data_IF_046522277578
#
_entry.id   IF_046522277578
#
_cell.length_a   1.000
_cell.length_b   1.000
_cell.length_c   1.000
_cell.angle_alpha   90.00
_cell.angle_beta   90.00
_cell.angle_gamma   90.00
#
_symmetry.space_group_name_H-M   'P 1'
#
loop_
_entity.id
_entity.type
_entity.pdbx_description
1 polymer ?
#
# COMPACT_ATOMS: atom_id res chain seq x y z
N UNK A 1 -16.71 -7.28 2.89
CA UNK A 1 -15.17 -7.28 3.81
C UNK A 1 -14.87 -5.79 2.96
N UNK A 2 -14.42 -4.83 4.72
CA UNK A 2 -14.02 -3.50 4.33
C UNK A 2 -12.13 -3.78 4.58
N UNK A 3 -11.75 -2.55 3.89
CA UNK A 3 -10.10 -2.70 4.09
C UNK A 3 -10.11 -1.20 5.00
N UNK A 4 -8.80 -1.26 5.31
CA UNK A 4 -8.12 0.26 6.53
C UNK A 4 -7.07 0.43 5.89
N UNK A 5 -6.75 1.88 6.78
CA UNK A 5 -5.13 2.24 5.90
C UNK A 5 -4.85 2.75 7.13
N UNK A 6 -4.02 2.53 7.86
CA UNK A 6 -3.33 3.19 9.14
C UNK A 6 -2.02 4.03 8.60
N UNK A 7 -1.90 4.94 9.40
CA UNK A 7 -0.40 5.47 9.27
C UNK A 7 0.47 5.61 10.58
N UNK A 8 1.79 5.26 10.28
CA UNK A 8 2.41 5.13 11.38
C UNK A 8 3.90 5.77 11.25
N UNK A 9 4.49 6.79 11.75
CA UNK A 9 5.41 7.59 11.34
C UNK A 9 5.50 7.92 9.77
N UNK A 10 6.68 7.51 9.07
CA UNK A 10 6.77 7.50 7.65
C UNK A 10 6.44 6.63 6.58
N UNK A 11 5.35 5.74 7.46
CA UNK A 11 4.58 4.60 6.71
C UNK A 11 3.01 4.60 6.66
N UNK A 12 2.45 4.28 5.09
CA UNK A 12 0.98 4.02 4.86
C UNK A 12 0.79 2.24 5.34
N UNK A 13 0.14 1.60 6.03
CA UNK A 13 -0.39 0.08 6.24
C UNK A 13 -1.58 -0.15 5.27
N UNK A 14 -1.87 -0.90 4.51
CA UNK A 14 -3.19 -1.41 4.16
C UNK A 14 -3.70 -2.34 5.02
N UNK A 15 -4.63 -2.91 5.60
CA UNK A 15 -5.08 -3.77 6.24
C UNK A 15 -6.37 -4.17 5.75
N UNK A 16 -6.94 -5.87 5.83
CA UNK A 16 -8.43 -6.40 6.16
C UNK A 16 -8.92 -5.76 7.47
N UNK A 17 -9.73 -5.15 7.43
CA UNK A 17 -10.87 -5.37 8.69
C UNK A 17 -11.02 -6.12 9.65
N UNK A 18 -10.45 -6.24 11.01
CA UNK A 18 -10.89 -7.52 11.57
C UNK A 18 -10.22 -8.63 11.74
N UNK A 19 -9.13 -9.07 10.65
CA UNK A 19 -8.49 -9.63 10.01
C UNK A 19 -6.93 -9.31 10.96
N UNK A 20 -6.40 -7.93 11.04
CA UNK A 20 -4.55 -7.66 11.29
C UNK A 20 -3.99 -8.22 9.85
N UNK A 21 -4.39 -8.80 8.66
CA UNK A 21 -3.72 -9.29 7.70
C UNK A 21 -3.25 -7.92 7.05
N UNK A 22 -2.07 -7.82 7.03
CA UNK A 22 -1.85 -6.72 6.15
C UNK A 22 -1.98 -7.07 4.60
N UNK A 23 -2.02 -6.31 3.84
CA UNK A 23 -2.62 -6.52 2.04
C UNK A 23 -1.64 -6.17 1.23
N UNK A 24 -1.11 -4.33 1.62
CA UNK A 24 0.01 -3.62 1.22
C UNK A 24 0.26 -2.77 2.42
N UNK A 25 1.76 -2.02 2.08
CA UNK A 25 2.35 -0.67 2.63
C UNK A 25 2.76 0.32 1.89
N UNK A 26 3.03 1.50 2.20
CA UNK A 26 3.87 2.64 1.45
C UNK A 26 4.30 3.27 1.95
N UNK A 27 6.22 3.10 2.10
CA UNK A 27 6.85 4.47 2.96
C UNK A 27 7.75 4.84 2.41
N UNK A 28 7.89 6.47 2.93
CA UNK A 28 8.54 7.17 2.21
C UNK A 28 10.12 6.55 2.49
N UNK A 29 10.69 7.02 1.01
CA UNK A 29 12.46 6.30 1.23
C UNK A 29 13.34 7.46 -0.13
N UNK A 30 14.44 7.16 0.10
CA UNK A 30 14.53 7.91 -1.08
C UNK A 30 15.13 7.12 -2.54
N UNK A 31 14.88 7.59 -3.16
CA UNK A 31 15.25 7.00 -4.41
C UNK A 31 16.49 7.52 -5.03
N UNK A 32 16.78 6.31 -5.72
CA UNK A 32 18.34 6.18 -6.50
C UNK A 32 18.12 7.95 -7.04
N UNK A 33 19.52 8.31 -7.12
CA UNK A 33 18.87 9.71 -7.94
C UNK A 33 18.84 11.02 -6.61
N UNK A 34 18.63 11.07 -5.84
CA UNK A 34 18.60 11.29 -4.81
C UNK A 34 16.85 12.35 -4.75
N UNK A 35 16.03 12.16 -5.17
CA UNK A 35 14.83 12.28 -5.11
C UNK A 35 13.93 11.70 -4.08
N UNK A 36 13.34 12.21 -3.63
CA UNK A 36 12.74 11.83 -2.20
C UNK A 36 11.57 11.02 -2.84
N UNK A 37 11.17 9.78 -2.65
CA UNK A 37 9.57 9.06 -3.27
C UNK A 37 8.79 8.24 -1.88
N UNK A 38 7.65 7.61 -2.60
CA UNK A 38 7.64 6.41 -1.78
C UNK A 38 7.31 5.45 -2.16
N UNK A 39 7.81 4.51 -1.73
CA UNK A 39 8.34 2.80 -2.14
C UNK A 39 6.61 2.12 -1.71
N UNK A 40 5.68 2.11 -2.50
CA UNK A 40 4.54 0.96 -2.51
C UNK A 40 5.01 -0.62 -2.95
N UNK A 41 4.46 -1.11 -1.84
CA UNK A 41 4.69 -2.73 -1.69
C UNK A 41 3.53 -3.74 -1.36
N UNK A 42 2.89 -4.15 -2.10
CA UNK A 42 1.60 -4.98 -2.30
C UNK A 42 1.56 -6.56 -1.94
N UNK A 43 1.95 -6.17 -0.45
CA UNK A 43 2.15 -7.66 0.67
C UNK A 43 0.97 -8.21 1.05
N UNK A 44 0.54 -9.38 -0.07
CA UNK A 44 -0.31 -10.35 0.17
C UNK A 44 -1.88 -10.57 -0.55
N UNK A 45 -1.82 -9.07 -1.52
CA UNK A 45 -2.95 -8.98 -2.38
C UNK A 45 -2.55 -9.54 -4.11
N UNK A 46 -1.21 -9.89 -4.39
CA UNK A 46 -0.72 -10.69 -5.39
C UNK A 46 1.11 -11.03 -5.02
N UNK A 47 1.51 -11.83 -5.01
CA UNK A 47 3.06 -12.35 -4.25
C UNK A 47 3.63 -12.02 -5.31
N UNK A 48 2.97 -11.92 -7.00
CA UNK A 48 3.68 -11.62 -8.01
C UNK A 48 3.79 -9.38 -8.84
N UNK A 49 3.44 -8.91 -7.62
CA UNK A 49 2.82 -7.50 -7.85
C UNK A 49 4.64 -7.05 -7.28
N UNK A 50 5.16 -6.03 -8.21
CA UNK A 50 6.49 -5.55 -8.03
C UNK A 50 6.34 -4.42 -7.31
N UNK A 51 7.23 -4.36 -6.32
CA UNK A 51 7.49 -2.65 -5.37
C UNK A 51 7.64 -1.72 -6.91
N UNK A 52 6.81 -0.34 -6.31
CA UNK A 52 6.88 0.79 -7.08
C UNK A 52 6.68 1.63 -6.24
N UNK A 53 7.69 2.72 -7.08
CA UNK A 53 7.86 4.35 -6.24
C UNK A 53 6.55 4.89 -7.04
N UNK A 54 6.11 5.95 -6.48
CA UNK A 54 5.20 7.08 -6.56
C UNK A 54 5.45 8.50 -6.28
N UNK A 55 5.43 9.43 -6.71
CA UNK A 55 6.35 10.64 -6.63
C UNK A 55 5.94 11.16 -4.75
N UNK A 56 4.95 11.26 -4.53
CA UNK A 56 4.40 11.71 -3.39
C UNK A 56 3.55 10.37 -2.48
N UNK A 57 3.57 11.60 -0.80
CA UNK A 57 2.42 10.88 -0.34
C UNK A 57 1.14 10.75 -0.38
N UNK A 58 0.55 11.66 -1.41
CA UNK A 58 -0.94 11.65 -1.95
C UNK A 58 -0.94 10.44 -2.88
N UNK A 59 -0.23 10.24 -3.65
CA UNK A 59 -0.19 9.40 -4.64
C UNK A 59 0.14 7.98 -4.19
N UNK A 60 1.15 7.78 -2.69
CA UNK A 60 0.95 6.49 -2.31
C UNK A 60 -0.27 5.94 -1.72
N UNK A 61 -0.81 6.74 -0.72
CA UNK A 61 -2.50 7.16 -0.51
C UNK A 61 -3.40 6.44 -1.47
N UNK A 62 -2.96 7.11 -2.45
CA UNK A 62 -4.15 6.64 -3.41
C UNK A 62 -4.06 5.41 -4.22
N UNK A 63 -2.52 4.98 -4.62
CA UNK A 63 -2.23 3.32 -4.77
C UNK A 63 -2.98 2.47 -3.64
N UNK A 64 -2.50 2.52 -2.64
CA UNK A 64 -2.91 2.19 -1.41
C UNK A 64 -4.47 1.60 -1.61
N UNK A 65 -5.00 2.77 -1.61
CA UNK A 65 -6.83 2.83 -1.35
C UNK A 65 -7.20 1.46 -2.98
N UNK A 66 -6.81 2.42 -3.76
CA UNK A 66 -6.97 1.41 -5.40
C UNK A 66 -6.74 -0.36 -4.97
N UNK A 67 -5.54 -0.39 -4.12
CA UNK A 67 -5.50 -2.03 -3.72
C UNK A 67 -6.46 -2.54 -3.05
N UNK A 68 -6.63 -1.63 -1.78
CA UNK A 68 -7.84 -2.13 -0.94
C UNK A 68 -9.47 -2.43 -2.28
N UNK A 69 -9.76 -1.46 -2.61
CA UNK A 69 -10.66 -1.94 -3.57
C UNK A 69 -10.46 -2.63 -4.70
N UNK A 70 -9.36 -2.90 -5.19
CA UNK A 70 -9.09 -4.28 -6.21
C UNK A 70 -9.45 -5.41 -5.39
N UNK A 71 -8.80 -5.65 -4.33
CA UNK A 71 -9.02 -6.62 -3.16
C UNK A 71 -10.51 -7.39 -2.84
N UNK A 72 -11.01 -6.00 -2.33
CA UNK A 72 -12.50 -6.26 -2.35
C UNK A 72 -13.09 -6.62 -3.35
N UNK A 73 -13.22 -6.40 -4.80
CA UNK A 73 -13.65 -6.33 -5.98
C UNK A 73 -13.57 -7.98 -6.69
N UNK A 74 -12.14 -8.55 -5.94
CA UNK A 74 -11.56 -9.66 -6.70
C UNK A 74 -12.40 -10.79 -5.71
N UNK A 75 -13.34 -10.52 -4.58
CA UNK A 75 -13.71 -11.27 -3.62
C UNK A 75 -12.73 -12.09 -2.34
N UNK A 76 -11.98 -11.02 -2.61
CA UNK A 76 -10.71 -11.28 -0.92
C UNK A 76 -11.76 -11.52 0.08
N UNK A 77 -11.39 -12.75 0.45
CA UNK A 77 -11.80 -13.98 1.56
C UNK A 77 -12.99 -14.32 1.31
#
# INVERSE_FOLDING_TARGET
>A
MSHLITQADNEYRLYVAGSGTCLAYAKSETVVGGSEGWRVRPHGIAEHLEDFVVKDEGQALTALKALGLAYEAGGGG
#
